data_IF_781645745972
#
_entry.id   IF_781645745972
#
_cell.length_a   1.000
_cell.length_b   1.000
_cell.length_c   1.000
_cell.angle_alpha   90.00
_cell.angle_beta   90.00
_cell.angle_gamma   90.00
#
_symmetry.space_group_name_H-M   'P 1'
#
loop_
_entity.id
_entity.type
_entity.pdbx_description
1 polymer ?
#
# COMPACT_ATOMS: atom_id res chain seq x y z
N UNK A 1 -23.38 21.10 -25.23
CA UNK A 1 -24.45 21.04 -26.20
C UNK A 1 -25.40 22.08 -25.66
N UNK A 2 -25.78 22.52 -26.45
CA UNK A 2 -26.86 23.73 -25.91
C UNK A 2 -28.29 23.47 -25.25
N UNK A 3 -28.57 21.76 -25.49
CA UNK A 3 -29.56 21.25 -24.28
C UNK A 3 -29.18 20.83 -23.65
N UNK A 4 -27.85 20.04 -23.58
CA UNK A 4 -27.71 19.45 -22.10
C UNK A 4 -27.01 19.97 -21.44
N UNK A 5 -25.86 20.81 -21.92
CA UNK A 5 -25.35 22.33 -21.28
C UNK A 5 -25.35 22.40 -19.79
N UNK A 6 -26.48 23.51 -19.51
CA UNK A 6 -26.75 23.90 -18.35
C UNK A 6 -27.62 23.11 -17.51
N UNK A 7 -28.49 21.92 -18.18
CA UNK A 7 -28.45 20.57 -16.72
C UNK A 7 -27.44 20.08 -16.36
N UNK A 8 -26.32 19.91 -16.84
CA UNK A 8 -25.00 18.98 -16.74
C UNK A 8 -24.38 20.12 -15.84
N UNK A 9 -24.33 20.98 -15.60
CA UNK A 9 -23.59 21.76 -15.37
C UNK A 9 -24.21 22.14 -14.05
N UNK A 10 -25.32 22.31 -13.54
CA UNK A 10 -26.67 22.64 -12.30
C UNK A 10 -26.27 21.39 -12.06
N UNK A 11 -26.14 19.92 -12.39
CA UNK A 11 -26.07 18.91 -11.79
C UNK A 11 -24.82 18.80 -11.10
N UNK A 12 -23.41 19.24 -11.93
CA UNK A 12 -22.05 19.21 -11.08
C UNK A 12 -21.61 20.25 -10.45
N UNK A 13 -21.89 21.70 -10.78
CA UNK A 13 -21.73 23.20 -10.06
C UNK A 13 -22.98 23.10 -8.71
N UNK A 14 -24.06 22.90 -8.92
CA UNK A 14 -25.00 22.62 -8.19
C UNK A 14 -25.58 24.36 -8.03
N UNK A 15 -25.76 24.75 -6.85
CA UNK A 15 -26.22 26.03 -6.66
C UNK A 15 -24.95 27.37 -6.33
N UNK A 16 -24.28 26.90 -6.33
CA UNK A 16 -22.96 27.61 -5.72
C UNK A 16 -21.54 26.37 -5.39
N UNK A 17 -20.14 27.40 -4.93
CA UNK A 17 -19.43 26.68 -4.10
C UNK A 17 -19.41 25.59 -3.11
N UNK A 18 -20.24 26.07 -1.93
CA UNK A 18 -20.38 24.80 -1.09
C UNK A 18 -21.02 23.72 -1.85
N UNK A 19 -22.32 23.51 -2.61
CA UNK A 19 -22.95 22.61 -3.37
C UNK A 19 -21.79 21.81 -3.89
N UNK A 20 -20.92 22.87 -4.71
CA UNK A 20 -19.83 21.51 -5.94
C UNK A 20 -19.05 21.17 -4.99
N UNK A 21 -18.69 21.76 -3.99
CA UNK A 21 -17.84 20.85 -3.07
C UNK A 21 -17.98 19.70 -2.58
N UNK A 22 -19.96 19.45 -1.69
CA UNK A 22 -19.65 18.67 -0.78
C UNK A 22 -20.49 17.34 -2.41
N UNK A 23 -20.73 17.70 -3.53
CA UNK A 23 -20.89 16.87 -4.53
C UNK A 23 -19.60 16.34 -5.13
N UNK A 24 -18.69 16.87 -5.08
CA UNK A 24 -17.13 16.39 -5.54
C UNK A 24 -17.00 15.49 -4.03
N UNK A 25 -16.95 15.56 -3.11
CA UNK A 25 -17.25 15.08 -1.49
C UNK A 25 -17.06 13.97 -1.50
N UNK A 26 -18.95 13.79 -1.94
CA UNK A 26 -19.62 12.55 -2.08
C UNK A 26 -19.26 11.66 -3.53
N UNK A 27 -18.86 12.47 -4.51
CA UNK A 27 -18.57 11.24 -5.95
C UNK A 27 -17.01 10.79 -5.30
N UNK A 28 -16.02 11.40 -4.37
CA UNK A 28 -14.94 11.06 -4.04
C UNK A 28 -14.98 10.08 -3.36
N UNK A 29 -15.64 10.50 -2.00
CA UNK A 29 -16.10 8.87 -0.91
C UNK A 29 -16.49 7.89 -1.19
N UNK A 30 -17.85 8.28 -1.83
CA UNK A 30 -18.48 7.13 -2.27
C UNK A 30 -18.85 6.70 -3.47
N UNK A 31 -18.77 7.36 -4.79
CA UNK A 31 -19.20 7.20 -6.16
C UNK A 31 -17.98 6.08 -6.70
N UNK A 32 -16.98 6.74 -6.44
CA UNK A 32 -15.65 6.17 -7.24
C UNK A 32 -15.22 4.73 -6.56
N UNK A 33 -15.20 4.75 -5.60
CA UNK A 33 -14.89 3.53 -4.61
C UNK A 33 -15.25 2.50 -5.12
N UNK A 34 -17.09 3.12 -4.93
CA UNK A 34 -17.93 1.77 -5.49
C UNK A 34 -17.74 1.37 -7.06
N UNK A 35 -17.80 2.92 -7.80
CA UNK A 35 -17.68 2.24 -9.45
C UNK A 35 -16.19 1.24 -9.47
N UNK A 36 -15.07 1.73 -8.69
CA UNK A 36 -13.93 0.76 -8.61
C UNK A 36 -13.69 -0.46 -7.90
N UNK A 37 -14.67 -0.53 -6.75
CA UNK A 37 -14.86 -2.06 -6.48
C UNK A 37 -16.09 -2.88 -7.37
N UNK A 38 -16.86 -2.63 -8.28
CA UNK A 38 -17.57 -3.05 -8.93
C UNK A 38 -16.54 -3.13 -10.75
N UNK A 39 -15.78 -2.38 -11.04
CA UNK A 39 -14.69 -3.28 -12.08
C UNK A 39 -14.03 -3.53 -11.87
N UNK A 40 -13.03 -4.08 -10.39
CA UNK A 40 -13.21 -5.23 -9.79
C UNK A 40 -12.92 -6.24 -9.96
N UNK A 41 -14.19 -6.42 -9.72
CA UNK A 41 -15.16 -7.42 -9.14
C UNK A 41 -15.36 -8.30 -10.95
N UNK A 42 -15.38 -7.18 -12.09
CA UNK A 42 -15.66 -7.68 -13.40
C UNK A 42 -14.32 -7.74 -14.06
N UNK A 43 -13.37 -7.43 -13.60
CA UNK A 43 -12.49 -7.86 -14.85
C UNK A 43 -11.00 -8.66 -13.69
N UNK A 44 -11.43 -8.62 -12.67
CA UNK A 44 -10.41 -9.48 -11.97
C UNK A 44 -10.96 -10.99 -11.11
N UNK A 45 -12.56 -11.47 -11.80
CA UNK A 45 -13.09 -12.54 -11.44
C UNK A 45 -12.40 -13.59 -10.76
N UNK A 46 -11.03 -14.07 -10.92
CA UNK A 46 -10.24 -15.11 -11.20
C UNK A 46 -8.83 -14.60 -10.23
N UNK A 47 -8.81 -13.62 -10.16
CA UNK A 47 -7.53 -12.75 -9.56
C UNK A 47 -7.63 -12.72 -7.80
N UNK A 48 -9.09 -12.53 -7.52
CA UNK A 48 -9.14 -12.53 -6.25
C UNK A 48 -9.09 -13.35 -5.14
N UNK A 49 -8.18 -14.39 -5.16
CA UNK A 49 -7.73 -15.22 -4.39
C UNK A 49 -7.69 -14.88 -2.95
N UNK A 50 -8.84 -14.92 -1.67
CA UNK A 50 -9.02 -14.58 -0.76
C UNK A 50 -7.67 -15.46 0.22
N UNK A 51 -6.70 -14.98 0.70
CA UNK A 51 -6.29 -14.98 1.47
C UNK A 51 -6.25 -14.88 2.85
N UNK A 52 -6.70 -15.77 3.62
CA UNK A 52 -7.16 -15.01 5.21
C UNK A 52 -5.69 -14.55 5.47
N UNK A 53 -4.31 -15.11 5.68
CA UNK A 53 -3.51 -14.53 6.55
C UNK A 53 -3.05 -13.43 5.89
N UNK A 54 -2.56 -13.10 4.58
CA UNK A 54 -2.62 -11.60 3.99
C UNK A 54 -3.38 -10.23 4.44
N UNK A 55 -4.88 -11.13 4.25
CA UNK A 55 -5.57 -9.77 4.52
C UNK A 55 -5.79 -9.53 5.69
N UNK A 56 -5.70 -10.64 6.74
CA UNK A 56 -6.03 -9.95 8.62
C UNK A 56 -4.44 -9.00 8.60
N UNK A 57 -3.22 -9.11 7.93
CA UNK A 57 -2.05 -8.38 8.17
C UNK A 57 -2.45 -7.57 7.26
N UNK A 58 -3.02 -7.16 6.56
CA UNK A 58 -3.05 -5.51 5.69
C UNK A 58 -4.40 -5.35 6.53
N UNK A 59 -5.36 -5.94 6.79
CA UNK A 59 -6.76 -4.92 8.19
C UNK A 59 -5.71 -4.76 9.01
N UNK A 60 -4.85 -5.20 9.61
CA UNK A 60 -3.92 -5.16 10.73
C UNK A 60 -3.30 -4.06 10.83
N UNK A 61 -2.32 -3.66 10.05
CA UNK A 61 -1.62 -2.48 9.33
C UNK A 61 -2.49 -1.45 9.63
N UNK A 62 -3.38 -1.37 9.06
CA UNK A 62 -4.51 -0.20 8.42
C UNK A 62 -4.65 0.39 9.81
N UNK A 63 -5.52 -0.39 10.59
CA UNK A 63 -6.04 -0.51 12.40
C UNK A 63 -4.59 0.38 13.16
N UNK A 64 -3.48 -0.20 13.02
CA UNK A 64 -2.59 -0.01 13.39
C UNK A 64 -1.49 1.44 13.09
N UNK A 65 -2.10 1.53 12.08
CA UNK A 65 -1.63 2.97 11.26
C UNK A 65 -2.83 4.03 11.77
N UNK A 66 -3.56 3.76 11.97
CA UNK A 66 -4.80 4.63 12.20
C UNK A 66 -4.57 4.97 13.65
N UNK A 67 -4.13 4.14 14.66
CA UNK A 67 -4.15 4.26 16.10
C UNK A 67 -2.66 5.03 16.46
N UNK A 68 -1.64 4.80 15.26
CA UNK A 68 -0.72 5.73 15.48
C UNK A 68 -0.74 7.21 15.29
N UNK A 69 -1.46 7.20 13.46
CA UNK A 69 -1.86 8.93 13.54
C UNK A 69 -3.52 9.32 13.38
N UNK A 70 -3.82 8.93 15.08
CA UNK A 70 -5.21 9.13 14.87
C UNK A 70 -5.88 10.28 14.29
N UNK A 71 -6.56 10.56 13.30
CA UNK A 71 -7.08 11.58 12.94
C UNK A 71 -8.07 12.62 14.48
N UNK A 72 -7.66 13.66 14.07
CA UNK A 72 -8.37 14.45 15.34
C UNK A 72 -9.07 15.23 14.67
N UNK A 73 -10.43 14.82 15.28
CA UNK A 73 -11.78 15.86 14.36
C UNK A 73 -11.59 17.56 15.56
N UNK A 74 -11.06 18.08 14.46
CA UNK A 74 -10.91 19.68 14.57
C UNK A 74 -11.94 20.56 15.31
N UNK A 75 -11.84 21.64 15.85
CA UNK A 75 -12.82 22.35 16.51
C UNK A 75 -14.04 22.77 15.33
N UNK A 76 -15.16 22.58 15.83
CA UNK A 76 -16.30 23.03 15.31
C UNK A 76 -16.11 24.53 14.45
N UNK A 77 -16.35 24.58 13.17
CA UNK A 77 -16.27 25.74 12.60
C UNK A 77 -17.06 27.03 13.45
N UNK A 78 -15.65 28.14 13.51
CA UNK A 78 -16.59 29.42 13.74
C UNK A 78 -15.90 30.12 13.14
N UNK A 79 -16.66 31.06 12.71
CA UNK A 79 -16.29 32.32 11.56
C UNK A 79 -15.88 32.96 11.96
N UNK A 80 -15.65 33.50 13.39
CA UNK A 80 -15.40 34.62 14.05
C UNK A 80 -14.10 34.24 14.45
N UNK A 81 -13.33 32.67 14.73
CA UNK A 81 -12.31 32.13 15.46
C UNK A 81 -12.29 31.34 13.95
N UNK A 82 -11.17 31.46 12.61
CA UNK A 82 -10.59 30.51 11.75
C UNK A 82 -9.68 30.01 12.33
N UNK A 83 -9.78 28.52 12.41
CA UNK A 83 -8.69 27.46 13.02
C UNK A 83 -7.33 27.90 12.74
N UNK A 84 -6.13 27.70 13.34
CA UNK A 84 -5.08 27.62 13.10
C UNK A 84 -4.06 27.45 12.25
N UNK A 85 -3.40 26.95 12.46
CA UNK A 85 -2.25 26.07 11.03
C UNK A 85 -2.81 24.95 11.28
N UNK A 86 -3.79 24.71 9.90
CA UNK A 86 -4.32 23.03 9.35
C UNK A 86 -2.94 22.27 8.72
N UNK A 87 -2.31 21.27 8.88
CA UNK A 87 -1.56 20.25 8.55
C UNK A 87 -2.75 19.18 7.54
N UNK A 88 -2.34 19.10 6.48
CA UNK A 88 -3.04 17.69 6.02
C UNK A 88 -2.63 16.34 6.85
N UNK A 89 -3.83 15.31 6.68
CA UNK A 89 -2.81 14.25 7.10
C UNK A 89 -1.44 13.89 6.52
N UNK A 90 -0.81 12.37 7.17
CA UNK A 90 0.46 12.35 7.22
C UNK A 90 0.53 11.87 5.93
N UNK A 91 -0.62 11.11 5.30
CA UNK A 91 -0.53 10.50 3.79
C UNK A 91 -0.24 11.82 2.75
N UNK A 92 -0.82 12.56 2.95
CA UNK A 92 -1.14 14.02 2.11
C UNK A 92 0.09 15.10 2.30
N UNK A 93 0.68 14.27 3.69
CA UNK A 93 1.79 15.37 4.00
C UNK A 93 2.78 15.99 3.05
N UNK A 94 3.47 14.51 2.39
CA UNK A 94 4.06 14.33 1.31
C UNK A 94 4.29 15.83 0.03
N UNK A 95 2.71 15.29 -0.38
CA UNK A 95 2.31 15.99 -1.70
C UNK A 95 2.11 17.62 -1.43
N UNK A 96 1.51 18.26 -0.07
CA UNK A 96 1.62 19.33 0.54
C UNK A 96 3.03 19.96 0.93
N UNK A 97 3.99 19.56 0.90
CA UNK A 97 5.46 19.80 0.65
C UNK A 97 5.62 20.62 -0.85
N UNK A 98 5.23 20.15 -1.73
CA UNK A 98 5.44 20.27 -2.90
C UNK A 98 5.25 21.72 -3.36
N UNK A 99 3.58 21.78 -2.74
CA UNK A 99 2.65 22.87 -2.63
C UNK A 99 3.57 23.96 -2.25
N UNK A 100 3.79 24.10 -1.02
CA UNK A 100 4.40 24.95 0.11
C UNK A 100 5.90 25.34 -1.06
N UNK A 101 6.37 24.92 -1.70
CA UNK A 101 7.84 25.17 -2.09
C UNK A 101 7.86 26.84 -3.54
N UNK A 102 6.22 27.37 -3.19
CA UNK A 102 5.97 28.25 -4.39
C UNK A 102 6.59 28.58 -5.50
N UNK A 103 6.81 26.82 -6.26
CA UNK A 103 6.28 26.94 -7.82
C UNK A 103 5.04 26.79 -7.92
N UNK A 104 4.53 26.73 -9.29
CA UNK A 104 3.24 26.83 -9.74
C UNK A 104 2.37 25.21 -9.14
N UNK A 105 1.53 25.75 -8.49
CA UNK A 105 0.56 24.27 -7.96
C UNK A 105 -0.05 23.87 -8.87
N UNK A 106 -0.35 23.80 -10.03
CA UNK A 106 -0.58 22.74 -10.91
C UNK A 106 0.41 21.62 -11.51
N UNK A 107 1.50 22.16 -11.37
CA UNK A 107 2.83 21.59 -11.64
C UNK A 107 3.20 21.03 -10.12
N UNK A 108 3.07 21.60 -8.72
CA UNK A 108 3.42 20.84 -7.88
C UNK A 108 3.08 19.77 -7.23
N UNK A 109 1.60 20.25 -7.47
CA UNK A 109 0.37 19.63 -6.92
C UNK A 109 -0.13 18.54 -7.97
N UNK A 110 -0.01 18.84 -9.02
CA UNK A 110 -0.79 17.78 -9.86
C UNK A 110 -0.04 17.17 -10.97
N UNK A 111 0.66 18.01 -12.11
CA UNK A 111 1.59 17.15 -12.30
C UNK A 111 2.74 16.28 -12.39
N UNK A 112 3.61 16.90 -11.48
CA UNK A 112 4.49 15.89 -10.37
C UNK A 112 4.11 14.67 -9.99
N UNK A 113 3.14 14.78 -8.83
CA UNK A 113 2.38 13.30 -8.53
C UNK A 113 1.44 12.38 -9.83
N UNK A 114 1.46 13.41 -10.53
CA UNK A 114 0.32 12.06 -11.52
C UNK A 114 1.98 11.78 -12.79
N UNK A 115 3.05 12.34 -12.68
CA UNK A 115 3.86 11.79 -13.72
C UNK A 115 4.63 10.20 -12.71
N UNK A 116 5.08 10.99 -11.34
CA UNK A 116 5.17 9.62 -10.19
C UNK A 116 4.54 8.60 -10.66
N UNK A 117 3.06 8.73 -10.33
CA UNK A 117 1.93 7.63 -10.18
C UNK A 117 1.85 6.94 -12.19
N UNK A 118 2.16 7.83 -13.06
CA UNK A 118 2.14 7.34 -14.69
C UNK A 118 4.05 6.36 -14.63
N UNK A 119 4.94 6.93 -14.02
CA UNK A 119 6.18 6.23 -13.87
C UNK A 119 5.81 4.54 -13.38
N UNK A 120 4.93 4.65 -11.98
CA UNK A 120 4.78 3.16 -11.55
C UNK A 120 3.74 2.16 -12.55
N UNK A 121 3.13 2.73 -13.20
CA UNK A 121 2.18 2.24 -14.19
C UNK A 121 2.90 1.70 -15.23
N UNK A 122 3.46 2.55 -15.94
CA UNK A 122 4.48 1.97 -16.96
C UNK A 122 5.85 1.28 -16.20
N UNK A 123 6.15 0.80 -15.22
CA UNK A 123 6.93 -0.63 -15.09
C UNK A 123 6.93 -1.82 -15.79
N UNK A 124 5.07 -2.14 -15.45
CA UNK A 124 4.96 -3.08 -16.02
C UNK A 124 5.24 -3.83 -18.29
N UNK A 125 5.26 -2.27 -18.00
CA UNK A 125 5.75 -2.42 -20.17
C UNK A 125 7.18 -2.09 -20.67
N UNK A 126 7.57 -1.62 -19.18
CA UNK A 126 9.57 -1.72 -19.51
C UNK A 126 10.22 -3.09 -19.04
N UNK A 127 9.48 -3.37 -17.93
CA UNK A 127 10.01 -4.71 -17.31
C UNK A 127 9.73 -5.50 -18.09
N UNK A 128 10.85 -6.38 -19.23
CA UNK A 128 10.35 -7.50 -19.56
C UNK A 128 11.17 -8.54 -19.13
N UNK A 129 11.56 -8.77 -17.75
CA UNK A 129 12.22 -9.83 -16.64
C UNK A 129 10.83 -10.70 -16.57
N UNK A 130 11.88 -11.45 -16.65
CA UNK A 130 11.10 -12.90 -16.32
C UNK A 130 11.29 -13.16 -14.54
N UNK A 131 12.32 -12.49 -14.25
CA UNK A 131 12.92 -12.72 -12.43
C UNK A 131 12.27 -12.20 -12.01
N UNK A 132 11.67 -12.97 -10.79
CA UNK A 132 10.10 -12.16 -9.89
C UNK A 132 11.11 -12.10 -8.42
N UNK A 133 12.87 -12.32 -8.17
CA UNK A 133 13.34 -12.17 -7.17
C UNK A 133 13.91 -10.28 -6.94
N UNK A 134 13.68 -9.56 -6.17
CA UNK A 134 13.94 -8.27 -6.11
C UNK A 134 16.00 -8.46 -6.30
N UNK A 135 16.19 -9.48 -5.74
CA UNK A 135 17.80 -9.25 -5.70
C UNK A 135 18.67 -9.58 -7.52
N UNK A 136 17.46 -10.35 -8.17
CA UNK A 136 18.38 -9.63 -9.46
C UNK A 136 17.50 -9.18 -10.54
N UNK A 137 16.73 -8.19 -9.83
CA UNK A 137 16.31 -6.57 -10.43
C UNK A 137 16.88 -6.00 -10.08
N UNK A 138 18.20 -5.17 -9.87
CA UNK A 138 18.65 -4.20 -9.01
C UNK A 138 18.10 -2.76 -9.46
N UNK A 139 17.79 -2.55 -10.50
CA UNK A 139 17.81 -1.23 -10.99
C UNK A 139 16.14 -1.00 -10.56
N UNK A 140 15.23 -1.92 -10.69
CA UNK A 140 13.13 -1.62 -9.86
C UNK A 140 13.42 -1.79 -8.41
N UNK A 141 14.58 -2.64 -7.57
CA UNK A 141 14.85 -2.00 -6.33
C UNK A 141 15.33 -1.47 -5.79
N UNK A 142 16.14 -0.93 -6.49
CA UNK A 142 16.75 1.05 -6.03
C UNK A 142 15.49 1.79 -6.52
N UNK A 143 15.25 1.20 -7.46
CA UNK A 143 13.63 2.58 -7.84
C UNK A 143 12.51 2.21 -6.72
N UNK A 144 12.66 1.14 -6.39
CA UNK A 144 11.53 0.95 -5.13
C UNK A 144 12.04 1.45 -4.14
N UNK A 145 13.04 1.63 -3.35
CA UNK A 145 13.93 1.86 -2.37
C UNK A 145 13.86 3.92 -2.49
N UNK A 146 14.46 4.17 -3.70
CA UNK A 146 14.49 5.40 -4.13
C UNK A 146 13.14 6.10 -4.03
N UNK A 147 12.11 5.52 -3.82
CA UNK A 147 10.03 5.50 -4.14
C UNK A 147 9.74 6.14 -2.79
N UNK A 148 10.28 5.10 -1.87
CA UNK A 148 10.30 4.79 0.06
C UNK A 148 10.97 6.05 0.53
N UNK A 149 12.19 6.33 -0.09
CA UNK A 149 13.25 7.46 0.53
C UNK A 149 12.59 9.20 0.08
N UNK A 150 11.41 8.77 -1.39
CA UNK A 150 11.21 10.44 -1.25
C UNK A 150 9.84 10.77 -0.19
N UNK A 151 9.61 9.42 -0.36
CA UNK A 151 7.91 9.43 0.58
C UNK A 151 8.71 10.06 2.03
N UNK A 152 9.54 9.01 2.54
CA UNK A 152 9.98 9.79 3.60
C UNK A 152 10.45 11.11 3.56
N UNK A 153 10.99 11.37 2.91
CA UNK A 153 11.86 13.05 3.02
C UNK A 153 10.77 13.75 2.85
N UNK A 154 9.46 14.18 1.57
CA UNK A 154 8.45 14.64 1.41
C UNK A 154 7.74 14.92 2.49
N UNK A 155 7.16 14.00 3.44
CA UNK A 155 6.39 13.41 4.78
C UNK A 155 7.54 14.35 5.97
N UNK A 156 8.46 14.25 5.79
CA UNK A 156 9.46 15.27 6.83
C UNK A 156 9.56 16.57 6.68
N UNK A 157 9.45 17.58 5.23
CA UNK A 157 9.38 18.77 4.87
C UNK A 157 8.01 19.05 4.80
N UNK A 158 6.56 18.23 4.89
CA UNK A 158 5.64 18.43 5.34
C UNK A 158 5.19 18.38 6.43
N UNK A 159 5.96 18.15 7.17
CA UNK A 159 5.51 18.58 8.85
C UNK A 159 6.03 19.17 9.73
N UNK A 160 7.11 19.89 8.74
CA UNK A 160 7.68 21.18 9.34
C UNK A 160 7.28 22.16 8.90
N UNK A 161 7.23 22.93 10.18
CA UNK A 161 6.20 24.35 10.33
C UNK A 161 7.61 24.94 11.02
N UNK A 162 8.09 26.50 10.21
CA UNK A 162 8.58 27.14 11.27
C UNK A 162 8.45 27.69 12.45
N UNK A 163 8.94 27.72 13.63
CA UNK A 163 8.53 27.86 14.91
C UNK A 163 8.18 29.08 15.40
N UNK A 164 9.30 30.32 14.66
CA UNK A 164 9.16 31.34 14.67
C UNK A 164 7.91 32.07 14.77
N UNK A 165 7.00 32.62 16.03
CA UNK A 165 5.90 33.07 16.13
C UNK A 165 6.01 34.98 15.26
N UNK A 166 6.80 35.31 15.25
CA UNK A 166 6.92 36.54 14.27
C UNK A 166 6.50 36.67 13.33
N UNK A 167 6.99 35.25 12.82
CA UNK A 167 6.53 35.63 11.26
C UNK A 167 5.09 35.34 10.76
N UNK A 168 4.60 35.79 9.58
CA UNK A 168 3.27 35.47 9.09
C UNK A 168 3.19 34.18 8.83
N UNK A 169 1.77 33.59 9.01
CA UNK A 169 1.34 32.05 8.60
C UNK A 169 2.15 31.53 7.77
N UNK A 170 1.70 32.47 6.55
CA UNK A 170 2.65 32.27 4.62
C UNK A 170 4.04 31.72 4.71
N UNK A 171 4.62 32.41 5.69
CA UNK A 171 5.94 32.19 5.95
C UNK A 171 6.34 31.50 6.77
N UNK A 172 5.46 30.88 7.83
CA UNK A 172 6.21 29.89 8.28
C UNK A 172 5.62 28.70 7.73
N UNK A 173 4.70 28.18 7.00
CA UNK A 173 4.38 27.26 6.11
C UNK A 173 5.17 27.59 4.91
N UNK A 174 6.15 27.84 4.42
CA UNK A 174 7.13 28.22 3.19
C UNK A 174 8.12 26.95 3.71
N UNK A 175 8.25 26.27 2.33
CA UNK A 175 9.19 24.99 2.16
C UNK A 175 10.21 25.69 1.14
N UNK A 176 11.57 25.84 1.69
CA UNK A 176 12.79 26.68 0.66
C UNK A 176 13.24 25.91 -0.37
N UNK A 177 12.45 25.66 -1.42
CA UNK A 177 13.08 25.11 -2.60
C UNK A 177 14.15 24.17 -2.92
N UNK A 178 15.31 25.16 -2.57
CA UNK A 178 16.66 24.33 -2.62
C UNK A 178 17.09 23.29 -1.82
N UNK A 179 17.20 23.50 -0.34
CA UNK A 179 17.20 22.17 0.14
C UNK A 179 16.39 21.39 0.27
N UNK A 180 15.04 21.04 -0.20
CA UNK A 180 14.01 20.51 0.02
C UNK A 180 14.12 19.35 -1.78
N UNK A 181 14.49 19.99 -2.61
CA UNK A 181 14.67 19.51 -4.33
C UNK A 181 16.27 18.72 -3.48
N UNK A 182 17.32 19.17 -3.64
CA UNK A 182 18.54 18.77 -2.51
C UNK A 182 18.36 17.60 -2.08
N UNK A 183 17.74 17.73 -1.22
CA UNK A 183 17.48 16.26 -0.16
C UNK A 183 16.70 15.37 -1.06
N UNK A 184 15.81 15.46 -1.77
CA UNK A 184 15.42 14.49 -2.90
C UNK A 184 16.50 14.04 -3.95
N UNK A 185 16.94 14.72 -4.23
CA UNK A 185 17.97 14.48 -5.37
C UNK A 185 19.00 13.57 -4.39
N UNK A 186 19.51 13.95 -3.51
CA UNK A 186 20.55 13.26 -2.67
C UNK A 186 19.71 11.57 -2.25
N UNK A 187 18.45 11.67 -1.81
CA UNK A 187 17.77 10.51 -1.22
C UNK A 187 17.99 9.31 -2.62
N UNK A 188 17.48 9.95 -3.87
CA UNK A 188 17.31 8.80 -4.99
C UNK A 188 18.81 8.49 -4.98
N UNK A 189 19.77 9.53 -5.45
CA UNK A 189 21.04 9.53 -5.62
C UNK A 189 22.03 8.21 -4.75
N UNK A 190 21.41 8.15 -3.46
CA UNK A 190 21.99 7.27 -2.43
C UNK A 190 21.48 5.91 -2.59
N UNK A 191 20.15 5.90 -2.67
CA UNK A 191 19.14 4.95 -3.15
C UNK A 191 19.42 3.91 -4.33
N UNK A 192 19.96 4.46 -5.16
CA UNK A 192 20.49 3.92 -6.71
C UNK A 192 22.25 3.47 -6.31
N UNK A 193 22.90 4.35 -5.55
CA UNK A 193 24.47 3.78 -5.29
C UNK A 193 24.33 2.80 -4.24
N UNK A 194 23.23 2.74 -3.41
CA UNK A 194 23.59 1.87 -2.76
C UNK A 194 23.32 0.53 -2.58
N UNK A 195 21.68 0.68 -3.11
CA UNK A 195 21.02 -0.64 -3.93
C UNK A 195 21.33 -1.37 -4.92
N UNK A 196 21.14 -0.52 -5.79
CA UNK A 196 21.56 -0.89 -7.41
C UNK A 196 23.33 -1.53 -7.31
N UNK A 197 24.23 -0.41 -6.74
CA UNK A 197 25.62 -0.77 -6.61
C UNK A 197 25.75 -2.28 -5.74
N UNK A 198 24.80 -2.32 -5.02
CA UNK A 198 25.04 -3.84 -3.53
C UNK A 198 24.70 -4.71 -4.77
N UNK A 199 23.73 -4.70 -4.96
CA UNK A 199 23.27 -5.97 -5.86
C UNK A 199 23.79 -5.99 -7.51
N UNK A 200 24.72 -5.22 -7.85
CA UNK A 200 25.46 -5.43 -8.83
C UNK A 200 26.32 -5.93 -8.05
N UNK A 201 27.07 -5.40 -7.35
CA UNK A 201 28.39 -6.22 -6.79
C UNK A 201 28.38 -7.52 -6.31
N UNK A 202 27.15 -7.80 -6.15
CA UNK A 202 26.64 -9.21 -5.06
C UNK A 202 26.52 -10.03 -6.55
N UNK A 203 26.04 -9.59 -7.36
CA UNK A 203 25.72 -10.50 -8.90
C UNK A 203 27.26 -11.08 -9.46
N UNK A 204 28.40 -9.87 -9.39
CA UNK A 204 29.65 -9.96 -10.17
C UNK A 204 29.88 -11.30 -9.33
N UNK A 205 30.40 -11.61 -7.78
CA UNK A 205 30.47 -12.16 -6.91
C UNK A 205 30.09 -13.69 -6.87
N UNK A 206 29.24 -13.41 -6.86
CA UNK A 206 27.96 -14.61 -6.99
C UNK A 206 28.00 -15.82 -7.97
N UNK A 207 29.13 -17.05 -7.37
CA UNK A 207 29.28 -17.92 -8.15
C UNK A 207 28.49 -18.66 -9.37
N UNK A 208 28.35 -18.86 -10.60
CA UNK A 208 26.82 -19.18 -11.15
C UNK A 208 26.76 -20.20 -10.88
N UNK A 209 25.05 -20.34 -9.99
CA UNK A 209 24.25 -21.27 -9.79
C UNK A 209 24.39 -22.41 -11.22
N UNK A 210 24.80 -23.50 -10.32
CA UNK A 210 25.11 -24.89 -11.52
C UNK A 210 23.25 -24.70 -11.43
N UNK A 211 22.39 -24.90 -12.06
CA UNK A 211 21.36 -25.48 -12.73
C UNK A 211 20.75 -26.61 -11.67
N UNK A 212 20.69 -26.71 -10.49
CA UNK A 212 20.05 -28.02 -10.42
C UNK A 212 18.74 -28.01 -10.03
N UNK A 213 18.02 -28.52 -10.59
CA UNK A 213 16.17 -28.61 -10.96
C UNK A 213 15.87 -28.88 -9.35
N UNK A 214 16.48 -29.28 -8.58
CA UNK A 214 16.14 -29.88 -7.28
C UNK A 214 15.57 -28.61 -6.11
N UNK A 215 16.07 -27.59 -6.61
CA UNK A 215 16.00 -26.44 -5.41
C UNK A 215 15.03 -25.67 -4.98
N UNK A 216 13.61 -26.25 -5.26
CA UNK A 216 12.68 -26.01 -4.15
C UNK A 216 12.95 -25.74 -2.80
N UNK A 217 12.66 -24.64 -2.39
CA UNK A 217 12.79 -24.81 -0.87
C UNK A 217 12.45 -25.46 -0.22
N UNK A 218 13.18 -26.38 0.55
CA UNK A 218 12.75 -27.46 1.32
C UNK A 218 11.45 -26.59 2.29
N UNK A 219 10.45 -27.04 2.48
CA UNK A 219 9.52 -26.23 3.42
C UNK A 219 10.52 -26.92 4.52
N UNK A 220 10.87 -25.41 5.81
CA UNK A 220 11.15 -25.66 6.83
C UNK A 220 10.15 -26.49 7.62
N UNK A 221 10.15 -27.87 7.65
CA UNK A 221 8.99 -28.20 8.63
C UNK A 221 10.04 -28.62 10.37
N UNK A 222 8.82 -27.51 10.77
CA UNK A 222 9.23 -27.64 11.93
C UNK A 222 8.57 -29.03 12.84
N UNK A 223 9.00 -28.85 13.83
CA UNK A 223 8.72 -30.50 14.59
C UNK A 223 7.28 -30.48 15.36
N UNK A 224 6.24 -31.15 14.74
CA UNK A 224 4.76 -30.76 15.49
C UNK A 224 4.61 -30.20 16.86
N UNK A 225 5.26 -30.83 17.33
CA UNK A 225 5.21 -30.11 19.56
C UNK A 225 5.85 -29.05 18.94
N UNK A 226 6.97 -28.29 18.36
CA UNK A 226 7.18 -26.73 18.28
C UNK A 226 6.31 -26.09 17.65
N UNK A 227 5.58 -26.88 16.30
CA UNK A 227 4.72 -26.17 15.90
C UNK A 227 3.38 -25.79 16.62
N UNK A 228 2.76 -26.73 17.68
CA UNK A 228 1.49 -26.66 18.30
C UNK A 228 2.15 -25.37 19.63
N UNK A 229 3.54 -25.74 20.18
CA UNK A 229 4.20 -24.51 20.92
C UNK A 229 3.65 -22.84 20.73
N UNK A 230 4.34 -22.53 19.25
CA UNK A 230 4.90 -21.66 18.88
C UNK A 230 3.45 -21.02 18.83
N UNK A 231 2.06 -21.89 18.08
CA UNK A 231 0.40 -21.63 17.84
C UNK A 231 -0.16 -21.30 19.23
N UNK A 232 0.26 -21.71 20.36
CA UNK A 232 -1.02 -21.95 21.92
C UNK A 232 0.03 -20.20 22.35
N UNK A 233 1.20 -20.59 22.16
CA UNK A 233 1.67 -18.95 22.44
C UNK A 233 1.41 -17.88 21.75
N UNK A 234 1.23 -17.43 20.60
CA UNK A 234 0.78 -17.09 19.82
C UNK A 234 -0.90 -16.49 20.30
N UNK A 235 -1.85 -17.60 21.03
CA UNK A 235 -2.98 -17.87 20.72
C UNK A 235 -3.32 -16.85 22.11
N UNK A 236 -2.65 -17.73 23.53
CA UNK A 236 -2.31 -16.50 24.41
C UNK A 236 -2.12 -15.13 24.55
N UNK A 237 -0.82 -14.63 23.34
CA UNK A 237 -0.81 -13.48 23.56
C UNK A 237 -1.78 -12.97 22.81
N UNK A 238 -2.35 -13.53 21.58
CA UNK A 238 -4.11 -12.81 21.27
C UNK A 238 -5.02 -12.33 21.67
N UNK A 239 -5.51 -13.33 23.29
CA UNK A 239 -6.31 -13.24 24.13
C UNK A 239 -5.71 -12.52 24.87
N UNK A 240 -4.38 -12.11 25.55
CA UNK A 240 -4.29 -11.04 25.95
C UNK A 240 -4.20 -9.23 25.62
N UNK A 241 -3.94 -9.42 24.31
CA UNK A 241 -4.23 -7.95 23.74
C UNK A 241 -5.35 -7.70 23.57
N UNK A 242 -6.40 -8.71 23.30
CA UNK A 242 -7.80 -8.77 22.93
C UNK A 242 -8.19 -7.84 24.52
N UNK A 243 -7.95 -8.51 25.55
CA UNK A 243 -8.05 -8.00 27.08
C UNK A 243 -7.73 -6.30 27.57
N UNK A 244 -6.17 -6.08 26.87
CA UNK A 244 -5.66 -4.76 26.68
C UNK A 244 -6.61 -3.25 25.48
N UNK A 245 -6.81 -4.09 24.57
CA UNK A 245 -7.70 -3.48 23.79
C UNK A 245 -8.67 -3.07 24.04
N UNK A 246 -9.61 -3.88 24.76
CA UNK A 246 -10.84 -3.86 25.29
C UNK A 246 -10.96 -2.49 26.78
N UNK A 247 -9.97 -2.56 27.65
CA UNK A 247 -9.32 -2.21 28.65
C UNK A 247 -9.32 -0.73 28.00
N UNK A 248 -8.06 -0.47 27.45
CA UNK A 248 -8.12 0.74 26.26
C UNK A 248 -9.18 1.62 26.33
N UNK A 249 -10.54 0.84 25.30
CA UNK A 249 -11.39 1.22 24.69
C UNK A 249 -12.36 1.80 25.93
N UNK A 250 -12.65 1.00 27.05
CA UNK A 250 -13.46 1.28 28.02
C UNK A 250 -12.69 2.40 28.91
N UNK A 251 -11.06 2.72 28.93
CA UNK A 251 -10.76 3.88 29.41
C UNK A 251 -10.89 5.24 28.42
N UNK A 252 -11.37 5.00 27.63
CA UNK A 252 -11.48 6.34 26.57
C UNK A 252 -10.12 6.37 25.88
N UNK A 253 -9.38 6.02 25.55
CA UNK A 253 -7.79 5.51 25.32
C UNK A 253 -7.73 4.75 23.34
N UNK A 254 -9.08 5.95 22.51
CA UNK A 254 -9.10 5.32 21.39
C UNK A 254 -8.59 4.22 20.49
N UNK A 255 -7.71 5.73 20.24
CA UNK A 255 -6.12 5.17 19.59
C UNK A 255 -5.43 4.29 19.92
N UNK A 256 -4.98 4.11 21.57
CA UNK A 256 -4.49 3.10 21.16
C UNK A 256 -5.27 1.64 21.64
N UNK A 257 -6.71 1.68 21.48
CA UNK A 257 -7.29 0.73 21.47
C UNK A 257 -7.48 0.12 19.53
N UNK A 258 -7.29 1.02 18.88
CA UNK A 258 -7.35 1.04 17.41
C UNK A 258 -5.80 0.19 17.38
N UNK A 259 -4.80 0.73 17.89
CA UNK A 259 -2.96 0.29 17.42
C UNK A 259 -3.56 -1.28 17.83
N UNK A 260 -3.90 -1.60 19.43
CA UNK A 260 -4.08 -2.88 19.45
C UNK A 260 -4.63 -3.86 18.87
N UNK A 261 -6.14 -3.41 18.39
CA UNK A 261 -6.52 -4.39 17.76
C UNK A 261 -5.77 -4.37 16.02
N UNK A 262 -5.37 -3.35 15.49
CA UNK A 262 -4.27 -3.69 14.57
C UNK A 262 -3.38 -4.85 14.89
N UNK A 263 -2.75 -4.86 16.24
CA UNK A 263 -1.81 -5.88 16.90
C UNK A 263 -3.23 -7.57 16.39
N UNK A 264 -3.28 -7.54 16.69
CA UNK A 264 -4.48 -8.88 17.27
C UNK A 264 -4.65 -9.15 15.43
N UNK A 265 -5.12 -8.46 14.93
CA UNK A 265 -4.98 -8.93 13.44
C UNK A 265 -3.95 -9.55 12.58
N UNK A 266 -3.07 -8.70 12.96
CA UNK A 266 -1.55 -8.79 12.74
C UNK A 266 -1.28 -10.43 13.21
N UNK A 267 -1.39 -10.41 14.20
CA UNK A 267 -1.19 -11.76 15.41
C UNK A 267 -2.28 -12.77 14.58
N UNK A 268 -2.98 -12.57 14.22
CA UNK A 268 -4.21 -13.63 13.59
C UNK A 268 -3.88 -14.03 12.35
N UNK A 269 -3.23 -13.02 11.72
CA UNK A 269 -3.12 -13.09 10.43
C UNK A 269 -1.43 -14.48 10.37
N UNK A 270 -0.81 -13.94 11.17
CA UNK A 270 0.53 -15.09 11.66
C UNK A 270 0.22 -16.37 11.91
N UNK A 271 -0.97 -16.35 13.11
CA UNK A 271 -1.36 -17.48 13.70
C UNK A 271 -1.69 -18.57 12.38
N UNK A 272 -2.45 -17.84 11.43
CA UNK A 272 -3.10 -18.80 9.94
C UNK A 272 -2.27 -18.68 9.44
N UNK A 273 -1.35 -17.86 9.32
CA UNK A 273 0.15 -18.43 7.96
C UNK A 273 0.90 -19.82 9.22
N UNK A 274 1.17 -19.52 9.93
CA UNK A 274 1.82 -21.03 10.63
C UNK A 274 1.20 -21.90 10.72
N UNK A 275 -0.30 -21.92 10.87
CA UNK A 275 -1.17 -23.48 11.03
C UNK A 275 -1.19 -23.73 9.78
N UNK A 276 -1.25 -22.70 8.45
CA UNK A 276 -1.81 -23.69 7.14
C UNK A 276 -0.19 -23.86 6.65
N UNK A 277 1.04 -23.00 6.48
CA UNK A 277 2.62 -23.38 6.00
C UNK A 277 3.23 -24.83 6.84
N UNK A 278 3.27 -24.64 8.26
CA UNK A 278 3.60 -26.15 9.14
C UNK A 278 2.77 -27.24 9.86
N UNK A 279 1.44 -26.87 9.37
CA UNK A 279 0.66 -28.13 9.34
C UNK A 279 0.75 -29.27 8.75
N UNK A 280 1.11 -30.50 9.51
CA UNK A 280 2.01 -31.51 8.73
C UNK A 280 0.70 -31.44 7.42
N UNK A 281 -0.89 -31.99 8.34
CA UNK A 281 -2.35 -32.23 7.75
C UNK A 281 -2.45 -30.81 6.99
N UNK A 282 -2.33 -30.14 6.78
CA UNK A 282 -2.97 -28.82 5.70
C UNK A 282 -1.90 -29.07 4.56
N UNK A 283 -0.47 -29.36 4.82
CA UNK A 283 0.46 -29.36 3.46
C UNK A 283 0.14 -30.41 3.36
N UNK A 284 -0.20 -32.03 3.74
CA UNK A 284 -0.82 -32.61 3.00
C UNK A 284 -1.78 -33.29 1.84
N UNK A 285 -3.11 -32.20 2.91
CA UNK A 285 -4.50 -31.79 2.25
C UNK A 285 -4.24 -30.72 0.41
N UNK A 286 -3.39 -30.09 1.13
CA UNK A 286 -2.82 -28.85 -0.26
C UNK A 286 -2.36 -29.51 -1.31
N UNK A 287 -1.41 -30.35 -1.46
CA UNK A 287 -0.45 -31.35 -2.03
C UNK A 287 -1.79 -31.98 -2.78
N UNK A 288 -2.80 -33.11 -1.85
CA UNK A 288 -3.82 -33.80 -2.67
C UNK A 288 -4.91 -32.71 -3.48
N UNK A 289 -5.18 -31.68 -3.13
CA UNK A 289 -6.10 -31.06 -3.75
C UNK A 289 -4.97 -30.15 -4.89
N UNK A 290 -4.01 -29.85 -4.86
CA UNK A 290 -2.89 -29.64 -6.46
C UNK A 290 -2.89 -31.02 -7.84
N UNK A 291 -2.85 -31.80 -6.85
CA UNK A 291 -2.67 -33.20 -7.87
C UNK A 291 -4.17 -33.17 -8.36
N UNK A 292 -4.82 -33.11 -7.41
CA UNK A 292 -6.46 -33.64 -8.42
C UNK A 292 -6.95 -32.33 -9.30
N UNK A 293 -6.05 -31.14 -8.58
CA UNK A 293 -6.84 -30.04 -9.97
C UNK A 293 -5.75 -30.20 -11.09
N UNK A 294 -4.43 -30.82 -10.89
CA UNK A 294 -3.42 -30.99 -11.87
C UNK A 294 -3.95 -32.28 -12.83
N UNK A 295 -4.34 -33.02 -12.54
CA UNK A 295 -5.48 -34.17 -13.33
C UNK A 295 -6.63 -33.58 -14.18
N UNK A 296 -7.23 -33.06 -13.64
CA UNK A 296 -8.64 -32.42 -14.23
C UNK A 296 -8.01 -31.59 -15.00
N UNK A 297 -6.87 -30.68 -15.24
CA UNK A 297 -6.84 -29.65 -16.18
C UNK A 297 -6.16 -30.86 -17.12
N UNK A 298 -5.83 -31.49 -17.55
CA UNK A 298 -4.85 -32.21 -17.87
C UNK A 298 -5.80 -33.46 -19.06
N UNK A 299 -7.37 -33.87 -18.38
CA UNK A 299 -8.67 -34.01 -18.44
C UNK A 299 -9.05 -33.49 -19.24
N UNK A 300 -9.36 -31.59 -19.63
CA UNK A 300 -9.93 -31.31 -20.18
C UNK A 300 -8.99 -30.98 -21.30
N UNK A 301 -7.71 -30.75 -21.45
CA UNK A 301 -6.88 -30.58 -22.12
C UNK A 301 -6.53 -31.56 -23.45
N UNK A 302 -6.95 -32.77 -23.09
CA UNK A 302 -7.45 -34.01 -23.97
C UNK A 302 -8.59 -34.11 -24.97
N UNK A 303 -9.23 -33.82 -24.00
CA UNK A 303 -10.95 -33.48 -24.81
C UNK A 303 -11.04 -32.52 -25.81
N UNK A 304 -9.99 -31.28 -25.91
CA UNK A 304 -9.74 -30.43 -27.26
C UNK A 304 -9.54 -30.90 -28.08
N UNK A 305 -10.91 -31.13 -29.21
CA UNK A 305 -9.67 -31.93 -30.69
C UNK A 305 -9.59 -30.96 -31.31
N UNK A 306 -7.61 -30.97 -32.01
CA UNK A 306 -7.25 -30.00 -32.66
C UNK A 306 -8.04 -30.05 -33.93
N UNK A 307 -8.44 -29.03 -34.14
CA UNK A 307 -9.12 -28.92 -35.51
C UNK A 307 -7.90 -27.65 -36.26
N UNK A 308 -7.29 -29.27 -37.03
CA UNK A 308 -6.59 -29.37 -38.09
C UNK A 308 -7.41 -28.65 -39.81
N UNK A 309 -7.13 -27.17 -39.33
CA UNK A 309 -7.62 -26.80 -40.80
C UNK A 309 -6.59 -27.30 -42.02
N UNK A 310 -7.42 -28.08 -42.20
CA UNK A 310 -6.72 -28.71 -43.95
C UNK A 310 -7.44 -27.07 -45.31
N UNK A 311 -6.46 -26.74 -44.97
CA UNK A 311 -6.59 -25.60 -46.68
C UNK A 311 -6.14 -26.36 -47.25
N UNK A 312 -6.42 -27.01 -48.16
CA UNK A 312 -6.63 -27.02 -49.30
C UNK A 312 -7.01 -25.77 -50.68
#
# INVERSE_FOLDING_TARGET
SPIIGPQLAQMIWGQGFSDFLLRLYALHVFIIPIVMGILMFVHFPRFMVFDLPMWSVMVGVIFVTGGIFPVEMGVKFDPNHPPGITVPEWYLTGLYAFIRTGFDKFITGGLLPALLIAMFLFVPFIDHSRKITWKDRPFFSALGIASISQIFVTTVWGFYVDPDPTKNLTARLFVEPVPFYSALLVSVVLSFVVVYGFLKARAAFAKPKQFSTSNQPKPIILNTTWTYGVLISLVLFEVLLNGMALMAYQSGYRALALFETGCIFIIFGIIAHVYRSYNPKVIEAEKAAKEEAAKAEQEVNVEVPVITNSTD
#
